data_IF_030935270158
#
_entry.id   IF_030935270158
#
_cell.length_a   1.000
_cell.length_b   1.000
_cell.length_c   1.000
_cell.angle_alpha   90.00
_cell.angle_beta   90.00
_cell.angle_gamma   90.00
#
_symmetry.space_group_name_H-M   'P 1'
#
loop_
_entity.id
_entity.type
_entity.pdbx_description
1 polymer ?
#
# COMPACT_ATOMS: atom_id res chain seq x y z
N UNK A 1 -0.04 21.34 37.77
CA UNK A 1 0.60 21.70 36.31
C UNK A 1 -0.12 20.26 35.47
N UNK A 2 -0.38 20.25 34.31
CA UNK A 2 -0.67 18.94 33.64
C UNK A 2 0.44 18.39 33.02
N UNK A 3 0.94 17.66 32.91
CA UNK A 3 1.85 17.15 32.04
C UNK A 3 1.06 15.76 30.70
N UNK A 4 1.71 16.52 29.63
CA UNK A 4 1.10 15.53 28.84
C UNK A 4 2.72 14.38 28.66
N UNK A 5 2.29 13.09 28.72
CA UNK A 5 3.00 12.02 28.28
C UNK A 5 2.77 11.38 27.28
N UNK A 6 3.40 11.14 26.17
CA UNK A 6 3.48 10.39 24.83
C UNK A 6 2.84 8.54 25.14
N UNK A 7 2.09 8.25 25.38
CA UNK A 7 1.64 6.89 25.40
C UNK A 7 2.12 6.20 24.07
N UNK A 8 2.87 4.86 23.63
CA UNK A 8 2.89 4.25 22.62
C UNK A 8 1.72 2.88 22.62
N UNK A 9 1.16 2.77 21.88
CA UNK A 9 -0.24 2.19 21.48
C UNK A 9 0.63 1.24 20.87
N UNK A 10 1.47 -0.34 21.37
CA UNK A 10 1.68 -0.84 20.19
C UNK A 10 1.06 -2.17 19.96
N UNK A 11 0.88 -2.59 18.95
CA UNK A 11 0.35 -4.19 18.50
C UNK A 11 0.65 -4.78 17.27
N UNK A 12 1.91 -5.63 18.12
CA UNK A 12 2.39 -6.90 16.92
C UNK A 12 1.54 -7.99 17.15
N UNK A 13 0.92 -8.39 15.87
CA UNK A 13 0.50 -9.94 15.37
C UNK A 13 1.40 -10.70 16.21
N UNK A 14 2.79 -10.99 16.02
CA UNK A 14 3.35 -11.99 16.47
C UNK A 14 3.63 -12.00 17.66
N UNK A 15 3.30 -11.38 19.00
CA UNK A 15 3.34 -11.20 20.50
C UNK A 15 2.25 -11.60 20.83
N UNK A 16 0.87 -10.89 20.13
CA UNK A 16 0.06 -11.44 20.70
C UNK A 16 -0.86 -12.58 20.60
N UNK A 17 -0.47 -12.89 19.41
CA UNK A 17 -1.37 -14.39 18.66
C UNK A 17 0.12 -15.49 18.61
N UNK A 18 -0.68 -16.89 18.87
CA UNK A 18 0.42 -18.14 19.35
C UNK A 18 0.50 -18.62 17.93
N UNK A 19 -0.77 -18.28 17.03
CA UNK A 19 -1.20 -19.24 16.14
C UNK A 19 -0.63 -18.16 14.59
N UNK A 20 -0.17 -18.60 13.51
CA UNK A 20 0.57 -17.99 12.48
C UNK A 20 -0.85 -17.63 11.58
N UNK A 21 -1.35 -16.65 11.53
CA UNK A 21 -2.27 -15.85 10.32
C UNK A 21 -1.80 -16.76 9.18
N UNK A 22 -3.13 -17.31 8.70
CA UNK A 22 -3.98 -17.93 7.55
C UNK A 22 -2.93 -17.05 6.49
N UNK A 23 -2.50 -17.98 5.38
CA UNK A 23 -1.68 -17.53 3.63
C UNK A 23 -2.63 -17.00 3.04
N UNK A 24 -2.61 -15.95 2.47
CA UNK A 24 -3.25 -15.73 1.33
C UNK A 24 -4.02 -16.17 1.19
N UNK A 25 -3.71 -17.10 -0.30
CA UNK A 25 -4.39 -17.51 -1.04
C UNK A 25 -4.96 -19.00 0.27
N UNK A 26 -4.74 -19.68 1.12
CA UNK A 26 -5.78 -20.70 2.21
C UNK A 26 -6.67 -19.75 2.38
N UNK A 27 -6.37 -18.50 2.79
CA UNK A 27 -7.98 -17.72 2.62
C UNK A 27 -9.20 -17.31 1.52
N UNK A 28 -8.15 -17.09 0.53
CA UNK A 28 -9.27 -16.67 -0.67
C UNK A 28 -9.86 -17.40 -1.16
N UNK A 29 -9.18 -19.40 -1.42
CA UNK A 29 -9.62 -20.20 -1.76
C UNK A 29 -10.71 -20.77 -0.49
N UNK A 30 -10.42 -20.80 0.66
CA UNK A 30 -11.63 -21.14 2.12
C UNK A 30 -12.71 -20.01 1.48
N UNK A 31 -12.83 -18.96 1.10
CA UNK A 31 -14.30 -17.67 0.79
C UNK A 31 -14.89 -18.12 -0.48
N UNK A 32 -13.93 -18.63 -1.83
CA UNK A 32 -14.54 -19.54 -2.88
C UNK A 32 -15.48 -20.55 -2.39
N UNK A 33 -14.79 -21.61 -1.71
CA UNK A 33 -15.54 -22.51 -1.40
C UNK A 33 -16.90 -22.43 -0.46
N UNK A 34 -17.08 -21.18 0.70
CA UNK A 34 -18.16 -20.65 1.47
C UNK A 34 -19.07 -20.08 0.59
N UNK A 35 -18.80 -19.60 -0.77
CA UNK A 35 -19.89 -19.35 -1.76
C UNK A 35 -19.99 -17.39 -1.27
N UNK A 36 -19.21 -17.04 -0.16
CA UNK A 36 -18.68 -15.58 -0.18
C UNK A 36 -17.44 -15.19 0.33
N UNK A 37 -17.38 -14.48 -1.44
CA UNK A 37 -15.96 -14.46 -1.43
C UNK A 37 -15.79 -12.82 -1.65
N UNK A 38 -15.81 -12.09 -0.29
CA UNK A 38 -15.71 -10.55 -0.18
C UNK A 38 -14.17 -9.66 -0.48
N UNK A 39 -12.86 -10.53 -0.81
CA UNK A 39 -11.93 -10.10 -0.90
C UNK A 39 -11.03 -10.31 -2.16
N UNK A 40 -12.43 -10.67 -3.21
CA UNK A 40 -12.02 -10.40 -4.81
C UNK A 40 -12.52 -9.16 -4.99
N UNK A 41 -12.23 -8.35 -5.95
CA UNK A 41 -12.40 -7.27 -6.45
C UNK A 41 -14.01 -7.17 -7.48
N UNK A 42 -14.84 -6.35 -7.58
CA UNK A 42 -15.87 -6.78 -8.42
C UNK A 42 -15.81 -5.94 -9.78
N UNK A 43 -16.23 -6.51 -10.64
CA UNK A 43 -15.84 -5.80 -12.55
C UNK A 43 -15.46 -4.43 -12.09
N UNK A 44 -16.59 -3.67 -12.19
CA UNK A 44 -16.80 -1.88 -11.46
C UNK A 44 -15.39 -1.69 -10.79
N UNK A 45 -14.74 -2.07 -10.06
CA UNK A 45 -13.81 -1.65 -9.04
C UNK A 45 -12.52 -1.98 -10.14
N UNK A 46 -12.25 -3.23 -11.11
CA UNK A 46 -10.81 -3.17 -11.66
C UNK A 46 -11.15 -2.50 -13.14
N UNK A 47 -12.46 -1.80 -13.46
CA UNK A 47 -12.38 -0.94 -14.80
C UNK A 47 -12.25 -0.19 -14.43
N UNK A 48 -12.97 0.70 -13.10
CA UNK A 48 -12.49 2.18 -12.58
C UNK A 48 -11.04 2.41 -12.11
N UNK A 49 -10.18 1.11 -11.41
CA UNK A 49 -8.71 1.11 -11.16
C UNK A 49 -7.88 1.37 -12.66
N UNK A 50 -8.75 0.62 -14.12
CA UNK A 50 -7.89 1.04 -15.12
C UNK A 50 -7.84 2.50 -15.46
N UNK A 51 -9.06 3.03 -15.26
CA UNK A 51 -9.39 4.26 -16.16
C UNK A 51 -8.48 5.26 -15.26
N UNK A 52 -7.82 5.06 -14.04
CA UNK A 52 -7.40 5.27 -13.07
C UNK A 52 -5.54 5.54 -13.79
N UNK A 53 -5.29 4.20 -13.84
CA UNK A 53 -3.77 3.92 -14.95
C UNK A 53 -3.95 4.13 -16.15
N UNK A 54 -4.54 3.91 -17.03
CA UNK A 54 -4.60 3.89 -18.03
C UNK A 54 -3.80 5.52 -18.82
N UNK A 55 -4.01 6.51 -18.31
CA UNK A 55 -3.67 7.57 -18.23
C UNK A 55 -1.87 7.65 -18.27
N UNK A 56 -1.41 6.87 -16.76
CA UNK A 56 -0.19 7.16 -16.49
C UNK A 56 0.85 6.22 -17.53
N UNK A 57 0.21 5.23 -18.04
CA UNK A 57 0.84 4.04 -18.14
C UNK A 57 1.07 4.60 -19.78
N UNK A 58 0.03 4.90 -20.87
CA UNK A 58 -0.08 5.58 -21.83
C UNK A 58 1.35 7.11 -21.90
N UNK A 59 1.11 7.81 -20.99
CA UNK A 59 2.24 8.82 -20.71
C UNK A 59 3.85 8.01 -20.50
N UNK A 60 3.76 7.76 -20.05
CA UNK A 60 5.46 7.03 -19.60
C UNK A 60 5.68 5.99 -21.27
N UNK A 61 4.42 5.13 -21.69
CA UNK A 61 4.79 4.34 -23.03
C UNK A 61 5.39 5.48 -24.40
N UNK A 62 5.04 6.54 -24.34
CA UNK A 62 5.54 7.62 -25.01
C UNK A 62 6.58 8.31 -24.75
N UNK A 63 6.85 9.25 -23.58
CA UNK A 63 7.42 9.90 -23.42
C UNK A 63 8.57 9.64 -22.20
N UNK A 64 8.01 8.91 -21.11
CA UNK A 64 9.03 9.13 -19.46
C UNK A 64 9.58 7.62 -19.33
N UNK A 65 11.06 7.54 -18.99
CA UNK A 65 11.30 7.08 -18.18
C UNK A 65 11.35 6.97 -16.44
N UNK A 66 11.08 6.01 -15.93
CA UNK A 66 10.98 6.18 -14.28
C UNK A 66 12.23 6.83 -13.71
N UNK A 67 12.84 8.00 -12.67
CA UNK A 67 14.00 8.30 -12.37
C UNK A 67 14.49 7.39 -11.49
N UNK A 68 15.54 7.17 -11.69
CA UNK A 68 16.65 6.38 -11.27
C UNK A 68 17.03 6.63 -9.63
N UNK A 69 16.96 5.19 -8.98
CA UNK A 69 17.67 5.24 -7.27
C UNK A 69 18.25 3.91 -7.22
N UNK A 70 19.42 4.39 -5.97
CA UNK A 70 20.21 3.61 -5.59
C UNK A 70 19.49 2.28 -4.54
N UNK A 71 19.54 0.91 -5.32
CA UNK A 71 19.12 -0.15 -4.75
C UNK A 71 19.50 -0.15 -3.30
N UNK A 72 18.39 -0.45 -2.28
CA UNK A 72 18.42 -0.33 -0.50
C UNK A 72 17.80 0.76 -0.46
N UNK A 73 17.55 1.96 -0.86
CA UNK A 73 17.10 3.38 -1.12
C UNK A 73 15.31 3.64 -0.90
N UNK A 74 14.74 4.60 -0.70
CA UNK A 74 13.40 4.47 -0.84
C UNK A 74 12.66 4.80 -1.66
N UNK A 75 13.63 5.46 -2.77
CA UNK A 75 13.06 5.99 -4.23
C UNK A 75 14.33 7.29 -4.59
N UNK A 76 14.12 8.03 -5.46
CA UNK A 76 14.71 9.20 -5.97
C UNK A 76 14.13 10.19 -5.47
N UNK A 77 14.97 11.33 -5.15
CA UNK A 77 14.54 12.93 -4.31
C UNK A 77 13.45 13.23 -4.59
N UNK A 78 12.66 12.94 -6.11
CA UNK A 78 11.96 13.40 -6.79
C UNK A 78 10.17 12.90 -5.69
N UNK A 79 10.29 12.04 -5.58
CA UNK A 79 8.97 11.46 -4.60
C UNK A 79 9.15 12.09 -3.10
N UNK A 80 10.60 12.69 -2.88
CA UNK A 80 10.39 13.34 -1.49
C UNK A 80 9.48 14.68 -1.49
N UNK A 81 10.33 15.42 -2.75
CA UNK A 81 10.18 16.68 -3.63
C UNK A 81 8.23 16.88 -4.59
N UNK A 82 7.79 15.72 -4.38
CA UNK A 82 6.03 15.45 -4.57
C UNK A 82 5.58 15.85 -3.34
N UNK A 83 5.54 14.74 -2.23
CA UNK A 83 5.02 15.04 -0.78
C UNK A 83 4.93 16.71 -0.71
N UNK A 84 6.13 16.79 -0.23
CA UNK A 84 6.89 18.24 0.48
C UNK A 84 5.89 19.33 -0.90
N UNK A 85 5.68 18.97 -2.13
CA UNK A 85 4.32 20.45 -2.08
C UNK A 85 3.04 20.72 -1.84
N UNK A 86 2.85 19.10 -1.19
CA UNK A 86 1.73 19.07 -0.10
C UNK A 86 1.90 19.47 1.42
N UNK A 87 2.68 19.54 1.45
CA UNK A 87 3.26 19.72 2.89
C UNK A 87 3.51 18.43 4.05
N UNK A 88 3.52 17.36 3.14
CA UNK A 88 3.78 16.41 3.75
C UNK A 88 5.27 15.61 3.63
N UNK A 89 5.26 14.51 4.46
CA UNK A 89 6.77 13.82 4.28
C UNK A 89 5.89 12.05 3.81
N UNK A 90 6.97 10.92 3.71
CA UNK A 90 6.95 9.44 3.67
C UNK A 90 7.12 9.42 5.38
N UNK A 91 5.83 8.92 6.32
CA UNK A 91 5.87 8.10 7.58
C UNK A 91 7.36 7.34 7.53
N UNK A 92 7.61 6.77 6.88
CA UNK A 92 8.77 5.65 6.51
C UNK A 92 9.89 5.68 5.63
N UNK A 93 10.42 6.64 5.55
CA UNK A 93 11.67 6.55 4.22
C UNK A 93 12.94 6.14 4.84
#
# INVERSE_FOLDING_TARGET
QMEVRDVTMDFGYGHAFTESSPEAYERLILDVLLGDPPLFPRHEEVELSWQILDPVTEHWASKGQPDAYRSGTWGPDSADEMLARDGRTWRRP
#
